data_IF_034070393953
#
_entry.id   IF_034070393953
#
_cell.length_a   1.000
_cell.length_b   1.000
_cell.length_c   1.000
_cell.angle_alpha   90.00
_cell.angle_beta   90.00
_cell.angle_gamma   90.00
#
_symmetry.space_group_name_H-M   'P 1'
#
loop_
_entity.id
_entity.type
_entity.pdbx_description
1 polymer ?
#
# COMPACT_ATOMS: atom_id res chain seq x y z
N UNK A 1 11.93 -8.70 -32.47
CA UNK A 1 11.86 -7.91 -31.25
C UNK A 1 10.52 -9.11 -30.46
N UNK A 2 11.14 -10.19 -29.82
CA UNK A 2 10.21 -11.04 -28.90
C UNK A 2 9.70 -9.94 -27.85
N UNK A 3 8.35 -9.72 -27.42
CA UNK A 3 7.66 -9.10 -26.84
C UNK A 3 7.96 -9.36 -25.44
N UNK A 4 7.98 -8.38 -24.58
CA UNK A 4 8.41 -8.92 -23.10
C UNK A 4 7.40 -9.70 -22.29
N UNK A 5 7.53 -10.98 -22.38
CA UNK A 5 6.48 -11.80 -21.49
C UNK A 5 6.12 -11.35 -20.10
N UNK A 6 4.82 -10.92 -20.00
CA UNK A 6 4.32 -10.48 -18.83
C UNK A 6 3.84 -11.79 -17.68
N UNK A 7 4.04 -11.58 -16.92
CA UNK A 7 4.06 -12.03 -15.81
C UNK A 7 2.33 -12.85 -15.36
N UNK A 8 1.31 -11.74 -15.43
CA UNK A 8 -0.14 -11.90 -15.58
C UNK A 8 -0.65 -13.10 -16.82
N UNK A 9 0.07 -12.90 -17.63
CA UNK A 9 -0.07 -13.60 -19.11
C UNK A 9 0.74 -14.81 -19.13
N UNK A 10 1.61 -15.36 -18.30
CA UNK A 10 2.29 -16.92 -18.35
C UNK A 10 1.17 -17.84 -17.00
N UNK A 11 0.64 -19.20 -17.99
CA UNK A 11 0.07 -20.07 -17.33
C UNK A 11 0.84 -20.08 -16.17
N UNK A 12 0.30 -20.95 -15.03
CA UNK A 12 0.43 -21.20 -13.78
C UNK A 12 1.47 -22.44 -14.17
N UNK A 13 1.41 -23.04 -15.02
CA UNK A 13 2.00 -24.51 -15.55
C UNK A 13 3.53 -23.50 -16.12
N UNK A 14 4.00 -22.18 -16.63
CA UNK A 14 4.76 -22.12 -17.13
C UNK A 14 5.59 -20.72 -16.26
N UNK A 15 4.87 -20.91 -15.13
CA UNK A 15 5.80 -20.50 -14.05
C UNK A 15 7.44 -20.34 -13.73
N UNK A 16 7.71 -21.86 -14.05
CA UNK A 16 9.03 -22.16 -13.61
C UNK A 16 9.62 -22.13 -14.95
N UNK A 17 8.80 -21.71 -16.13
CA UNK A 17 10.26 -21.47 -17.22
C UNK A 17 10.27 -19.75 -17.40
N UNK A 18 9.29 -18.51 -16.74
CA UNK A 18 9.04 -17.96 -16.40
C UNK A 18 10.31 -17.38 -15.51
N UNK A 19 10.21 -17.81 -14.44
CA UNK A 19 11.44 -17.71 -13.07
C UNK A 19 12.82 -17.87 -14.30
N UNK A 20 13.19 -18.93 -14.95
CA UNK A 20 14.71 -18.93 -15.46
C UNK A 20 14.81 -18.04 -16.49
N UNK A 21 13.61 -18.08 -17.05
CA UNK A 21 14.07 -17.10 -18.56
C UNK A 21 14.51 -15.54 -18.33
N UNK A 22 13.16 -15.31 -17.53
CA UNK A 22 12.81 -13.99 -17.47
C UNK A 22 13.58 -12.99 -16.21
N UNK A 23 13.76 -13.77 -14.89
CA UNK A 23 14.00 -13.26 -13.58
C UNK A 23 15.11 -13.48 -13.39
N UNK A 24 15.81 -14.76 -13.40
CA UNK A 24 16.94 -15.23 -12.71
C UNK A 24 18.09 -14.16 -13.80
N UNK A 25 18.94 -13.54 -12.93
CA UNK A 25 20.30 -13.18 -14.19
C UNK A 25 20.72 -13.85 -14.38
N UNK A 26 21.70 -13.57 -15.19
CA UNK A 26 22.59 -14.14 -16.66
C UNK A 26 24.10 -14.25 -14.98
N UNK A 27 24.54 -15.59 -15.40
CA UNK A 27 25.86 -16.10 -14.82
C UNK A 27 27.03 -14.58 -14.65
N UNK A 28 26.96 -14.59 -15.96
CA UNK A 28 28.46 -13.64 -16.58
C UNK A 28 28.35 -12.51 -15.71
N UNK A 29 27.24 -11.82 -16.29
CA UNK A 29 26.23 -10.37 -15.27
C UNK A 29 26.20 -10.39 -13.65
N UNK A 30 26.07 -11.78 -13.24
CA UNK A 30 26.07 -11.74 -12.08
C UNK A 30 27.88 -12.02 -11.34
N UNK A 31 28.46 -12.23 -12.52
CA UNK A 31 30.15 -12.37 -11.82
C UNK A 31 30.50 -11.43 -11.75
N UNK A 32 30.18 -10.55 -13.25
CA UNK A 32 30.99 -9.06 -13.39
C UNK A 32 30.54 -8.08 -11.93
N UNK A 33 29.15 -8.24 -11.41
CA UNK A 33 28.32 -7.58 -10.70
C UNK A 33 29.65 -8.21 -9.19
N UNK A 34 29.90 -8.90 -9.00
CA UNK A 34 30.36 -9.60 -7.74
C UNK A 34 31.81 -9.35 -7.93
N UNK A 35 32.85 -8.98 -9.21
CA UNK A 35 33.78 -8.35 -9.14
C UNK A 35 34.08 -6.85 -8.73
N UNK A 36 32.99 -6.34 -8.57
CA UNK A 36 33.21 -5.28 -8.45
C UNK A 36 32.55 -4.63 -6.89
N UNK A 37 31.89 -5.91 -6.34
CA UNK A 37 31.77 -5.86 -4.90
C UNK A 37 33.02 -6.31 -3.63
N UNK A 38 34.01 -7.39 -4.75
CA UNK A 38 34.57 -7.59 -4.38
C UNK A 38 36.23 -6.78 -3.99
N UNK A 39 35.90 -5.67 -4.96
CA UNK A 39 36.51 -4.47 -5.22
C UNK A 39 36.54 -3.48 -3.79
N UNK A 40 34.58 -3.35 -3.33
CA UNK A 40 34.36 -2.08 -2.33
C UNK A 40 34.60 -3.16 -1.25
N UNK A 41 34.46 -4.13 -0.70
CA UNK A 41 34.85 -5.03 0.06
C UNK A 41 36.27 -5.21 0.37
N UNK A 42 37.33 -5.24 -0.62
CA UNK A 42 38.20 -5.21 -0.13
C UNK A 42 39.07 -3.81 0.28
N UNK A 43 38.28 -3.05 -0.74
CA UNK A 43 38.83 -1.03 -0.41
C UNK A 43 38.57 -0.79 1.30
N UNK A 44 36.93 -1.54 1.92
CA UNK A 44 36.61 -0.92 3.28
C UNK A 44 37.54 -1.86 4.29
N UNK A 45 37.98 -3.06 3.73
CA UNK A 45 38.82 -3.93 5.30
C UNK A 45 40.29 -3.28 4.72
N UNK A 46 40.94 -2.98 4.06
CA UNK A 46 41.99 -2.14 3.60
C UNK A 46 42.13 -0.78 4.41
N UNK A 47 41.26 -0.08 4.18
CA UNK A 47 41.21 1.16 4.80
C UNK A 47 41.25 1.64 6.41
N UNK A 48 42.06 2.57 6.47
CA UNK A 48 42.37 3.02 7.89
C UNK A 48 41.36 4.06 8.30
N UNK A 49 40.79 4.10 8.69
CA UNK A 49 39.78 5.24 9.18
C UNK A 49 39.88 6.34 10.31
N UNK A 50 40.84 7.61 10.28
CA UNK A 50 40.68 8.25 11.51
C UNK A 50 39.92 8.81 11.89
N UNK A 51 39.43 8.17 13.75
CA UNK A 51 38.35 8.63 13.67
C UNK A 51 38.68 10.56 14.40
N UNK A 52 37.23 10.89 13.83
CA UNK A 52 37.07 12.36 14.14
C UNK A 52 35.46 12.38 15.28
N UNK A 53 35.39 13.37 15.78
CA UNK A 53 34.57 13.75 16.89
C UNK A 53 34.05 12.39 18.09
N UNK A 54 35.06 12.33 18.76
CA UNK A 54 35.07 11.21 19.73
C UNK A 54 34.71 9.64 19.41
N UNK A 55 35.01 9.52 18.27
CA UNK A 55 35.24 8.45 18.15
C UNK A 55 36.72 8.11 18.32
N UNK A 56 36.92 6.16 18.63
CA UNK A 56 38.32 5.85 18.41
C UNK A 56 39.45 6.63 17.44
N UNK A 57 40.64 7.00 17.96
CA UNK A 57 41.76 6.94 17.26
C UNK A 57 41.72 6.56 16.13
N UNK A 58 41.82 5.14 15.79
CA UNK A 58 41.65 3.94 14.57
C UNK A 58 39.88 3.29 14.68
N UNK A 59 39.29 3.18 13.44
CA UNK A 59 38.45 3.19 13.64
C UNK A 59 38.63 1.79 12.01
N UNK A 60 38.54 0.84 12.88
CA UNK A 60 38.27 -0.09 11.90
C UNK A 60 37.35 -0.77 11.26
N UNK A 61 37.16 -1.53 10.05
CA UNK A 61 36.57 -2.35 9.39
C UNK A 61 36.64 -3.81 10.43
N UNK A 62 35.64 -4.73 10.98
CA UNK A 62 35.91 -5.84 11.76
C UNK A 62 35.47 -6.68 10.60
N UNK A 63 33.97 -6.15 9.98
CA UNK A 63 33.42 -7.63 8.93
C UNK A 63 32.76 -6.83 7.64
N UNK A 64 32.61 -7.17 6.65
CA UNK A 64 31.89 -6.39 5.73
C UNK A 64 30.99 -8.11 5.53
N UNK A 65 29.54 -7.73 5.23
CA UNK A 65 28.84 -8.86 5.20
C UNK A 65 27.54 -8.13 4.00
N UNK A 66 27.56 -8.63 2.46
CA UNK A 66 26.76 -8.84 1.39
C UNK A 66 25.51 -9.25 1.88
N UNK A 67 24.07 -8.27 2.17
CA UNK A 67 22.63 -8.43 2.60
C UNK A 67 21.94 -8.35 1.20
N UNK A 68 20.70 -8.20 1.59
CA UNK A 68 19.48 -7.77 0.35
C UNK A 68 19.68 -9.37 -0.45
N UNK A 69 19.24 -8.67 -1.68
CA UNK A 69 19.21 -9.69 -3.19
C UNK A 69 20.11 -10.68 -3.02
N UNK A 70 21.05 -9.79 -3.27
CA UNK A 70 22.54 -10.69 -3.98
C UNK A 70 23.03 -11.20 -2.59
N UNK A 71 22.94 -11.07 -1.35
CA UNK A 71 23.80 -11.79 0.20
C UNK A 71 22.47 -12.90 0.09
N UNK A 72 21.68 -12.91 -0.48
CA UNK A 72 20.59 -14.09 0.35
C UNK A 72 20.46 -15.10 -1.24
N UNK A 73 20.65 -14.88 -2.04
CA UNK A 73 20.45 -15.45 -3.51
C UNK A 73 19.47 -15.23 -3.77
N UNK A 74 18.22 -14.18 -3.55
CA UNK A 74 17.42 -13.93 -4.17
C UNK A 74 17.44 -12.88 -4.96
N UNK A 75 18.52 -12.39 -5.73
CA UNK A 75 18.93 -11.69 -7.01
C UNK A 75 17.63 -11.85 -8.03
N UNK A 76 16.81 -10.42 -9.18
CA UNK A 76 16.43 -10.33 -9.68
C UNK A 76 16.79 -10.01 -10.69
N UNK A 77 16.73 -10.66 -12.12
CA UNK A 77 17.10 -9.50 -13.39
C UNK A 77 17.04 -8.47 -13.81
N UNK A 78 18.09 -6.95 -14.19
CA UNK A 78 17.93 -5.50 -13.94
C UNK A 78 17.97 -5.52 -12.62
N UNK A 79 18.25 -5.98 -10.94
CA UNK A 79 18.55 -5.40 -9.72
C UNK A 79 20.00 -4.69 -10.38
N UNK A 80 19.92 -3.09 -9.55
CA UNK A 80 21.09 -2.69 -9.75
C UNK A 80 21.42 -2.48 -8.96
N UNK A 81 21.10 -2.87 -6.93
CA UNK A 81 21.20 -2.08 -5.96
C UNK A 81 21.87 -3.83 -5.32
N UNK A 82 23.11 -2.78 -4.44
CA UNK A 82 23.82 -4.24 -3.67
C UNK A 82 24.25 -3.53 -2.41
N UNK A 83 23.75 -4.10 -1.33
CA UNK A 83 23.52 -3.62 0.11
C UNK A 83 24.68 -4.81 0.48
N UNK A 84 25.16 -3.32 1.64
CA UNK A 84 26.80 -3.71 2.47
C UNK A 84 26.46 -3.37 3.56
N UNK A 85 26.54 -4.28 4.49
CA UNK A 85 26.88 -4.14 6.21
C UNK A 85 28.13 -4.04 6.66
N UNK A 86 28.44 -2.88 7.47
CA UNK A 86 29.71 -3.04 7.61
C UNK A 86 29.91 -2.80 9.36
N UNK A 87 30.48 -3.83 9.41
CA UNK A 87 30.78 -4.21 11.22
C UNK A 87 31.84 -2.90 11.34
N UNK A 88 31.75 -2.42 12.39
CA UNK A 88 32.86 -1.70 12.81
C UNK A 88 33.27 -1.43 14.18
N UNK A 89 34.98 -1.45 14.64
CA UNK A 89 35.42 -1.29 15.85
C UNK A 89 34.84 -0.39 17.27
N UNK A 90 34.54 0.68 16.49
CA UNK A 90 33.87 2.04 17.13
C UNK A 90 32.60 1.49 17.78
N UNK A 91 31.99 1.26 17.22
CA UNK A 91 30.61 0.89 18.00
C UNK A 91 30.95 -0.59 18.82
N UNK A 92 30.95 -0.26 20.22
CA UNK A 92 30.74 -1.01 21.47
C UNK A 92 29.36 -1.24 21.91
N UNK A 93 28.37 -0.85 21.60
CA UNK A 93 26.82 -1.17 22.04
C UNK A 93 26.08 -0.62 21.16
N UNK A 94 24.95 -0.40 21.05
CA UNK A 94 23.95 -0.34 20.00
C UNK A 94 23.38 1.48 20.08
N UNK A 95 24.00 1.87 21.68
CA UNK A 95 23.56 3.16 22.42
C UNK A 95 24.93 3.61 21.40
N UNK A 96 26.16 3.44 21.48
CA UNK A 96 27.07 3.91 20.43
C UNK A 96 26.90 4.26 19.06
N UNK A 97 26.56 3.28 18.71
CA UNK A 97 25.82 2.95 16.97
C UNK A 97 24.95 4.65 16.88
N UNK A 98 24.07 4.18 17.42
CA UNK A 98 23.05 5.83 17.55
C UNK A 98 23.92 6.68 17.68
N UNK A 99 24.48 7.28 18.58
CA UNK A 99 25.10 8.48 18.83
C UNK A 99 26.19 9.02 17.92
N UNK A 100 26.90 7.89 17.16
CA UNK A 100 27.52 8.03 16.39
C UNK A 100 27.64 7.69 15.06
N UNK A 101 26.66 7.10 14.37
CA UNK A 101 26.14 6.50 13.28
C UNK A 101 26.51 7.29 12.60
N UNK A 102 26.09 8.95 11.95
CA UNK A 102 26.32 9.91 11.35
C UNK A 102 27.36 10.24 10.80
N UNK A 103 28.29 10.37 11.88
CA UNK A 103 29.61 10.89 12.06
C UNK A 103 30.32 10.03 11.33
N UNK A 104 30.01 8.65 11.09
CA UNK A 104 30.76 7.61 10.67
C UNK A 104 30.59 7.04 9.33
N UNK A 105 28.96 7.68 9.28
CA UNK A 105 28.72 7.73 7.63
C UNK A 105 29.12 8.73 6.70
N UNK A 106 29.96 10.17 7.48
CA UNK A 106 30.83 11.25 6.67
C UNK A 106 32.12 10.79 6.67
N UNK A 107 32.14 10.19 7.30
CA UNK A 107 33.52 9.66 7.52
C UNK A 107 33.82 8.26 6.27
N UNK A 108 32.72 7.63 6.29
CA UNK A 108 32.72 6.44 5.05
C UNK A 108 32.24 7.34 4.03
N UNK A 109 31.71 8.48 3.81
CA UNK A 109 31.93 9.18 2.68
C UNK A 109 32.89 9.30 1.60
N UNK A 110 33.70 10.64 2.61
CA UNK A 110 35.10 11.46 2.31
C UNK A 110 36.19 9.80 2.38
N UNK A 111 36.19 8.94 3.11
CA UNK A 111 37.07 7.74 2.13
C UNK A 111 36.39 7.05 0.71
N UNK A 112 35.28 6.78 0.90
CA UNK A 112 34.98 6.09 -0.65
C UNK A 112 35.12 7.47 -1.44
N UNK A 113 35.25 8.12 -1.79
CA UNK A 113 35.10 9.53 -2.88
C UNK A 113 36.32 9.48 -2.95
N UNK A 114 37.33 9.33 -1.91
CA UNK A 114 39.55 9.62 -2.20
C UNK A 114 40.11 8.23 -2.71
N UNK A 115 38.77 7.25 -2.94
CA UNK A 115 39.45 5.99 -2.97
C UNK A 115 39.77 5.83 -4.61
N UNK A 116 41.12 5.80 -5.06
CA UNK A 116 41.34 5.30 -6.20
C UNK A 116 40.81 4.39 -7.22
N UNK A 117 40.80 3.39 -6.35
CA UNK A 117 40.34 1.92 -6.96
C UNK A 117 38.61 1.84 -7.50
N UNK A 118 37.99 2.89 -6.80
CA UNK A 118 36.76 2.88 -6.80
C UNK A 118 36.10 3.86 -7.85
N UNK A 119 37.29 5.12 -8.07
CA UNK A 119 37.13 6.32 -8.89
C UNK A 119 37.52 5.42 -10.29
N UNK A 120 38.63 4.42 -10.57
CA UNK A 120 38.69 3.58 -11.35
C UNK A 120 37.27 2.81 -12.02
N UNK A 121 36.63 2.36 -11.12
CA UNK A 121 35.19 2.09 -11.51
C UNK A 121 34.39 3.27 -11.96
N UNK A 122 34.50 4.43 -12.07
CA UNK A 122 33.60 5.45 -12.68
C UNK A 122 32.47 5.74 -11.11
N UNK A 123 32.92 6.37 -10.22
CA UNK A 123 32.85 6.15 -8.66
C UNK A 123 31.85 7.99 -9.26
N UNK A 124 30.04 7.63 -8.79
CA UNK A 124 29.74 9.21 -8.57
C UNK A 124 29.57 9.33 -7.44
N UNK A 125 29.36 10.85 -6.63
CA UNK A 125 29.41 11.25 -5.72
C UNK A 125 28.62 10.44 -4.53
N UNK A 126 29.56 9.92 -4.00
CA UNK A 126 28.81 9.31 -2.40
C UNK A 126 27.53 10.52 -1.81
N UNK A 127 26.45 9.79 -1.41
CA UNK A 127 25.64 10.95 -0.53
C UNK A 127 25.14 10.01 0.61
N UNK A 128 24.85 10.60 1.58
CA UNK A 128 23.77 9.81 2.80
C UNK A 128 22.95 10.20 2.50
N UNK A 129 21.85 9.45 2.24
CA UNK A 129 20.58 8.78 2.26
C UNK A 129 19.71 8.70 3.53
N UNK A 130 18.73 9.29 3.81
CA UNK A 130 17.94 9.83 5.00
C UNK A 130 17.24 8.35 5.21
N UNK A 131 16.78 7.80 6.22
CA UNK A 131 16.30 6.17 6.03
C UNK A 131 16.23 5.98 8.13
N UNK A 132 15.66 5.14 8.34
CA UNK A 132 15.47 3.85 9.65
C UNK A 132 16.85 2.92 9.00
N UNK A 133 17.71 2.69 9.44
CA UNK A 133 18.70 3.95 9.64
C UNK A 133 19.37 4.83 8.37
N UNK A 134 20.03 5.54 8.51
CA UNK A 134 20.58 6.65 7.61
C UNK A 134 21.78 5.85 6.71
N UNK A 135 22.16 5.88 5.53
CA UNK A 135 22.63 4.52 5.05
C UNK A 135 23.86 5.84 4.01
N UNK A 136 25.00 5.53 3.85
CA UNK A 136 26.04 5.59 2.59
C UNK A 136 25.73 5.33 1.47
N UNK A 137 25.36 5.66 0.19
CA UNK A 137 24.80 5.51 -1.57
C UNK A 137 25.28 5.85 -2.10
N UNK A 138 25.85 5.37 -2.95
CA UNK A 138 27.06 5.51 -4.14
C UNK A 138 26.80 4.66 -5.36
N UNK A 139 27.62 4.96 -6.38
CA UNK A 139 26.86 4.23 -7.82
C UNK A 139 28.37 4.52 -8.41
N UNK A 140 29.17 2.81 -8.49
CA UNK A 140 29.61 2.38 -9.64
C UNK A 140 29.45 2.00 -10.89
N UNK A 141 30.31 1.73 -11.92
CA UNK A 141 30.83 0.96 -13.03
C UNK A 141 30.74 -0.55 -13.09
N UNK A 142 30.10 -1.66 -13.57
CA UNK A 142 31.26 -3.00 -14.22
C UNK A 142 32.02 -2.45 -14.99
N UNK A 143 33.10 -3.22 -14.90
CA UNK A 143 34.24 -3.06 -15.93
C UNK A 143 33.98 -3.63 -17.44
N UNK A 144 33.41 -4.60 -17.80
CA UNK A 144 33.17 -4.95 -18.91
C UNK A 144 31.67 -4.04 -19.90
N UNK A 145 30.61 -4.52 -19.30
CA UNK A 145 29.52 -3.75 -19.55
C UNK A 145 29.18 -2.17 -19.14
N UNK A 146 29.95 -1.07 -18.42
CA UNK A 146 29.67 -0.12 -17.92
C UNK A 146 28.70 0.30 -17.24
N UNK A 147 27.52 -0.96 -16.84
CA UNK A 147 26.65 -0.80 -16.38
C UNK A 147 26.55 0.16 -14.71
N UNK A 148 25.79 1.03 -14.41
CA UNK A 148 25.52 1.59 -13.40
C UNK A 148 25.17 0.47 -12.21
N UNK A 149 25.87 0.45 -11.17
CA UNK A 149 25.28 -0.49 -9.96
C UNK A 149 25.81 0.64 -8.77
N UNK A 150 24.59 1.06 -7.79
CA UNK A 150 24.10 1.11 -6.90
C UNK A 150 24.77 0.39 -5.22
N UNK A 151 25.72 0.73 -4.65
CA UNK A 151 26.04 -0.09 -3.64
C UNK A 151 25.24 1.39 -2.56
N UNK A 152 24.49 0.66 -1.62
CA UNK A 152 24.17 0.95 -0.13
C UNK A 152 24.90 0.48 1.13
N UNK A 153 25.19 1.07 1.38
CA UNK A 153 26.46 0.79 3.21
C UNK A 153 25.51 1.65 4.01
N UNK A 154 25.23 -0.08 5.49
CA UNK A 154 24.95 0.24 6.58
C UNK A 154 26.30 0.27 7.57
N UNK A 155 26.60 0.99 8.41
CA UNK A 155 27.78 0.85 9.55
C UNK A 155 26.96 0.01 10.75
N UNK A 156 27.02 -1.01 11.36
CA UNK A 156 26.87 -0.93 12.29
C UNK A 156 27.54 -2.14 13.40
N UNK A 157 26.80 -1.97 14.79
CA UNK A 157 27.47 -2.31 15.91
C UNK A 157 27.11 -4.41 15.80
N UNK A 158 28.25 -4.80 15.87
CA UNK A 158 28.60 -6.37 15.78
C UNK A 158 28.26 -7.27 17.05
N UNK A 159 26.73 -7.09 17.59
CA UNK A 159 26.01 -7.48 18.57
C UNK A 159 26.36 -9.09 18.81
N UNK A 160 26.58 -10.02 17.25
CA UNK A 160 25.82 -11.30 17.47
C UNK A 160 27.66 -12.26 17.47
N UNK A 161 29.16 -11.09 17.78
CA UNK A 161 30.70 -11.74 17.67
C UNK A 161 30.62 -12.66 16.34
N UNK A 162 31.62 -13.56 17.19
CA UNK A 162 32.37 -14.38 16.06
C UNK A 162 31.13 -15.81 15.55
N UNK A 163 30.35 -16.46 16.61
CA UNK A 163 29.50 -17.39 16.14
C UNK A 163 28.04 -17.32 15.94
N UNK A 164 27.91 -17.08 14.84
CA UNK A 164 26.40 -17.54 14.43
C UNK A 164 26.13 -18.69 13.24
N UNK A 165 26.34 -19.44 13.67
CA UNK A 165 25.46 -20.73 12.61
C UNK A 165 24.95 -21.43 13.14
N UNK A 166 23.45 -21.30 12.96
CA UNK A 166 22.52 -21.36 13.63
C UNK A 166 22.50 -21.85 15.21
N UNK A 167 22.89 -21.56 16.02
CA UNK A 167 23.02 -21.61 17.74
C UNK A 167 21.61 -20.11 17.66
N UNK A 168 21.20 -20.74 19.12
CA UNK A 168 20.62 -19.81 19.85
C UNK A 168 21.28 -18.40 19.91
N UNK A 169 20.51 -17.48 20.32
CA UNK A 169 21.68 -16.22 20.22
C UNK A 169 21.31 -16.06 22.03
N UNK A 170 21.94 -15.59 22.48
CA UNK A 170 21.98 -15.35 24.10
C UNK A 170 21.06 -14.29 24.53
N UNK A 171 20.03 -14.23 25.57
CA UNK A 171 19.14 -13.66 25.45
C UNK A 171 19.27 -11.78 25.94
N UNK A 172 20.58 -11.48 26.14
CA UNK A 172 21.27 -10.85 26.72
C UNK A 172 21.36 -9.62 25.37
N UNK A 173 21.28 -10.03 24.36
CA UNK A 173 21.63 -9.55 23.26
C UNK A 173 20.04 -8.56 23.02
N UNK A 174 19.38 -9.34 22.81
CA UNK A 174 17.91 -8.57 22.74
C UNK A 174 17.29 -8.11 23.79
N UNK A 175 17.97 -7.88 25.40
CA UNK A 175 17.74 -7.33 25.98
C UNK A 175 18.58 -6.11 26.21
N UNK A 176 19.66 -6.15 26.00
CA UNK A 176 20.38 -4.72 25.24
C UNK A 176 19.95 -4.29 24.46
N UNK A 177 19.25 -5.06 23.35
CA UNK A 177 18.63 -4.51 21.79
C UNK A 177 17.23 -3.21 22.89
N UNK A 178 16.53 -4.13 23.33
CA UNK A 178 15.51 -3.66 23.81
C UNK A 178 15.49 -2.19 24.83
N UNK A 179 16.50 -2.49 25.82
CA UNK A 179 16.93 -1.64 26.73
C UNK A 179 18.10 -0.41 25.93
N UNK A 180 18.26 -0.16 24.87
CA UNK A 180 18.87 0.40 24.19
C UNK A 180 17.99 1.83 23.67
N UNK A 181 16.67 1.93 23.40
CA UNK A 181 15.09 2.68 23.31
C UNK A 181 15.38 3.46 21.90
N UNK A 182 15.99 2.69 20.54
CA UNK A 182 16.38 3.15 19.84
C UNK A 182 14.72 2.92 18.67
N UNK A 183 14.60 3.74 17.70
CA UNK A 183 13.51 3.45 16.90
C UNK A 183 13.01 2.31 15.86
N UNK A 184 11.87 1.77 16.33
CA UNK A 184 11.78 0.62 15.48
C UNK A 184 12.42 0.22 14.11
N UNK A 185 13.39 -0.99 14.27
CA UNK A 185 14.20 -0.87 12.76
C UNK A 185 15.68 -0.23 12.97
N UNK A 186 16.02 0.31 13.66
CA UNK A 186 17.43 1.30 13.54
C UNK A 186 18.75 0.33 13.58
N UNK A 187 18.41 -0.70 14.79
CA UNK A 187 19.27 -2.01 14.16
C UNK A 187 19.10 -2.74 13.82
N UNK A 188 17.95 -2.77 12.72
CA UNK A 188 18.16 -4.04 11.67
C UNK A 188 19.59 -4.47 11.07
N UNK A 189 20.79 -3.54 11.17
CA UNK A 189 21.80 -4.13 10.50
C UNK A 189 23.28 -5.03 11.10
N UNK A 190 22.75 -4.73 12.33
CA UNK A 190 23.18 -5.75 13.56
C UNK A 190 23.32 -6.90 13.71
N UNK A 191 21.96 -6.95 12.98
CA UNK A 191 21.49 -8.89 13.23
C UNK A 191 21.10 -9.25 11.45
N UNK A 192 22.03 -8.41 10.76
CA UNK A 192 22.27 -9.03 9.01
C UNK A 192 22.32 -9.96 8.51
N UNK A 193 22.77 -10.90 9.88
CA UNK A 193 23.60 -12.48 8.75
C UNK A 193 22.63 -13.15 9.84
N UNK A 194 21.70 -12.80 10.61
CA UNK A 194 20.39 -13.91 10.25
C UNK A 194 19.72 -13.86 9.81
N UNK A 195 19.26 -12.56 8.77
CA UNK A 195 18.09 -12.08 8.24
C UNK A 195 18.99 -12.79 6.55
N UNK A 196 19.88 -12.66 6.45
CA UNK A 196 20.09 -13.03 5.15
C UNK A 196 20.16 -14.67 5.61
N UNK A 197 20.58 -15.40 6.45
CA UNK A 197 20.54 -16.76 6.22
C UNK A 197 19.35 -17.35 7.03
N UNK A 198 18.94 -16.76 7.30
CA UNK A 198 17.01 -17.41 6.97
C UNK A 198 16.30 -17.48 5.52
N UNK A 199 16.92 -16.71 4.55
CA UNK A 199 16.80 -16.79 3.45
C UNK A 199 17.71 -17.51 2.33
N UNK A 200 18.82 -17.37 3.06
CA UNK A 200 20.28 -17.99 2.03
C UNK A 200 19.78 -19.50 2.13
N UNK A 201 19.90 -19.87 3.06
CA UNK A 201 20.10 -21.43 3.21
C UNK A 201 18.55 -22.19 3.06
N UNK A 202 17.71 -21.39 2.27
CA UNK A 202 16.18 -22.08 1.90
C UNK A 202 16.28 -22.80 0.95
N UNK A 203 15.60 -24.13 0.27
CA UNK A 203 15.31 -24.76 -1.17
C UNK A 203 15.56 -23.95 -2.27
N UNK A 204 16.63 -23.86 -3.52
CA UNK A 204 16.27 -23.84 -4.56
C UNK A 204 15.14 -23.23 -4.96
N UNK A 205 14.50 -24.48 -4.67
CA UNK A 205 12.61 -23.62 -5.75
C UNK A 205 11.96 -22.82 -4.55
N UNK A 206 12.28 -22.50 -3.43
CA UNK A 206 11.55 -21.93 -2.52
C UNK A 206 12.57 -20.02 -2.93
N UNK A 207 13.77 -20.15 -3.13
CA UNK A 207 14.10 -19.02 -3.62
C UNK A 207 13.76 -18.55 -4.84
N UNK A 208 13.02 -19.63 -6.15
CA UNK A 208 12.73 -19.13 -7.01
C UNK A 208 11.26 -18.45 -7.02
N UNK A 209 10.37 -19.14 -5.74
CA UNK A 209 9.06 -18.85 -5.61
C UNK A 209 9.53 -17.18 -4.84
N UNK A 210 10.25 -17.03 -4.31
CA UNK A 210 10.67 -15.69 -3.56
C UNK A 210 10.78 -14.68 -4.68
N UNK A 211 11.49 -14.55 -5.93
CA UNK A 211 11.98 -13.89 -6.92
C UNK A 211 11.01 -13.68 -7.62
N UNK A 212 9.66 -14.44 -7.80
CA UNK A 212 8.18 -14.41 -8.34
C UNK A 212 7.69 -13.53 -7.60
N UNK A 213 7.28 -13.63 -6.58
CA UNK A 213 6.26 -12.98 -5.29
C UNK A 213 6.99 -11.67 -5.42
N UNK A 214 8.82 -11.25 -5.20
CA UNK A 214 9.34 -10.06 -5.20
C UNK A 214 9.41 -9.33 -6.77
N UNK A 215 9.11 -9.94 -8.15
CA UNK A 215 9.04 -9.48 -9.10
C UNK A 215 7.62 -8.96 -9.21
N UNK A 216 6.36 -9.43 -8.92
CA UNK A 216 5.08 -9.60 -8.69
C UNK A 216 5.11 -8.21 -7.76
N UNK A 217 5.53 -8.14 -6.69
CA UNK A 217 5.52 -6.93 -5.67
C UNK A 217 6.81 -5.41 -6.18
N UNK A 218 7.34 -5.55 -7.21
CA UNK A 218 8.15 -4.89 -7.64
C UNK A 218 7.37 -4.17 -8.83
N UNK A 219 6.41 -4.70 -9.53
CA UNK A 219 6.08 -4.52 -10.59
C UNK A 219 4.56 -3.87 -10.87
N UNK A 220 3.80 -3.50 -9.10
CA UNK A 220 2.58 -3.04 -8.72
C UNK A 220 1.65 -3.53 -9.56
N UNK A 221 0.39 -3.82 -8.96
CA UNK A 221 -0.59 -4.84 -9.66
C UNK A 221 -0.55 -3.76 -10.87
N UNK A 222 -0.66 -4.62 -11.86
CA UNK A 222 -1.33 -4.09 -13.21
C UNK A 222 -2.70 -3.75 -13.14
N UNK A 223 -3.30 -2.84 -13.71
CA UNK A 223 -5.03 -2.57 -13.62
C UNK A 223 -5.32 -4.09 -14.39
N UNK A 224 -6.48 -4.02 -13.27
CA UNK A 224 -7.32 -5.08 -13.86
C UNK A 224 -8.70 -4.83 -14.62
N UNK A 225 -9.65 -5.48 -15.95
CA UNK A 225 -10.49 -5.22 -16.23
C UNK A 225 -11.76 -5.79 -15.30
N UNK A 226 -12.56 -5.00 -14.58
CA UNK A 226 -13.31 -5.60 -13.36
C UNK A 226 -14.55 -5.21 -14.43
N UNK A 227 -15.19 -6.28 -14.38
CA UNK A 227 -17.03 -6.15 -15.48
C UNK A 227 -17.81 -6.19 -14.28
N UNK A 228 -18.92 -5.30 -14.35
CA UNK A 228 -19.74 -4.75 -13.34
C UNK A 228 -21.27 -5.11 -13.90
N UNK A 229 -21.67 -6.37 -13.56
CA UNK A 229 -23.07 -6.86 -14.19
C UNK A 229 -23.90 -6.04 -13.24
N UNK A 230 -25.26 -5.92 -13.63
CA UNK A 230 -26.11 -5.11 -13.25
C UNK A 230 -27.74 -6.32 -13.67
N UNK A 231 -28.48 -6.57 -13.41
CA UNK A 231 -30.00 -6.84 -13.63
C UNK A 231 -30.70 -6.13 -14.59
N UNK A 232 -30.82 -6.25 -15.71
CA UNK A 232 -31.11 -5.90 -17.11
C UNK A 232 -30.87 -4.36 -17.72
N UNK A 233 -29.66 -4.20 -17.40
CA UNK A 233 -28.40 -3.23 -18.12
C UNK A 233 -27.27 -4.01 -18.35
N UNK A 234 -26.85 -3.68 -19.51
CA UNK A 234 -25.48 -4.27 -20.42
C UNK A 234 -24.28 -3.86 -19.31
N UNK A 235 -23.41 -4.77 -19.47
CA UNK A 235 -22.26 -5.29 -18.25
C UNK A 235 -21.51 -3.77 -18.84
N UNK A 236 -20.66 -3.35 -17.90
CA UNK A 236 -19.72 -2.12 -17.81
C UNK A 236 -18.36 -2.92 -17.62
N UNK A 237 -17.06 -2.61 -18.63
CA UNK A 237 -15.79 -3.12 -17.65
C UNK A 237 -15.33 -1.63 -17.48
N UNK A 238 -14.59 -1.72 -16.78
CA UNK A 238 -13.72 -0.89 -16.00
C UNK A 238 -12.15 -1.08 -15.85
N UNK A 239 -10.87 -0.53 -16.26
CA UNK A 239 -9.54 -0.86 -16.01
C UNK A 239 -9.13 -0.11 -14.58
N UNK A 240 -9.42 -0.62 -13.55
CA UNK A 240 -9.10 -0.39 -12.28
C UNK A 240 -8.07 -0.93 -11.78
N UNK A 241 -7.14 0.07 -10.65
CA UNK A 241 -5.90 -0.69 -9.66
C UNK A 241 -6.47 -1.38 -8.92
N UNK A 242 -6.25 -2.56 -8.62
CA UNK A 242 -6.03 -3.49 -7.19
C UNK A 242 -5.90 -2.88 -5.93
N UNK A 243 -5.09 -1.82 -6.13
CA UNK A 243 -4.95 -1.32 -4.60
C UNK A 243 -5.55 0.41 -4.70
N UNK A 244 -6.11 0.79 -5.49
CA UNK A 244 -7.35 1.77 -5.69
C UNK A 244 -8.13 1.52 -4.58
N UNK A 245 -8.94 2.39 -3.44
CA UNK A 245 -10.12 2.30 -2.86
C UNK A 245 -11.19 2.05 -3.42
N UNK A 246 -12.39 1.02 -3.12
CA UNK A 246 -13.48 0.72 -3.40
C UNK A 246 -14.61 2.16 -3.57
N UNK A 247 -14.24 3.07 -3.20
CA UNK A 247 -14.63 4.53 -2.79
C UNK A 247 -14.35 5.48 -4.22
N UNK A 248 -12.99 5.27 -4.74
CA UNK A 248 -12.53 5.31 -6.15
C UNK A 248 -13.14 4.97 -7.26
N UNK A 249 -12.92 3.60 -7.09
CA UNK A 249 -13.77 2.62 -8.05
C UNK A 249 -14.83 3.48 -8.46
N UNK A 250 -15.93 3.23 -6.75
CA UNK A 250 -17.23 3.88 -7.36
C UNK A 250 -17.49 5.01 -8.23
N UNK A 251 -16.55 5.65 -7.63
CA UNK A 251 -16.07 7.22 -8.38
C UNK A 251 -16.00 7.65 -9.98
N UNK A 252 -15.41 6.26 -10.28
CA UNK A 252 -14.99 5.87 -11.57
C UNK A 252 -16.38 5.85 -12.20
N UNK A 253 -17.37 4.97 -12.22
CA UNK A 253 -18.43 4.39 -12.26
C UNK A 253 -19.64 5.41 -11.94
N UNK A 254 -19.24 6.54 -11.36
CA UNK A 254 -20.15 7.59 -11.50
C UNK A 254 -20.44 8.62 -12.47
N UNK A 255 -18.85 8.54 -12.97
CA UNK A 255 -18.79 9.66 -14.07
C UNK A 255 -18.96 9.49 -15.44
N UNK A 256 -20.17 8.14 -15.88
CA UNK A 256 -20.80 8.44 -16.98
C UNK A 256 -22.23 8.56 -17.26
N UNK A 257 -22.80 8.17 -18.18
CA UNK A 257 -23.97 8.65 -18.14
C UNK A 257 -24.93 7.65 -17.42
N UNK A 258 -25.84 8.55 -16.57
CA UNK A 258 -26.66 7.50 -15.58
C UNK A 258 -26.10 7.46 -14.01
N UNK A 259 -27.21 7.56 -13.51
CA UNK A 259 -27.30 7.14 -11.96
C UNK A 259 -26.95 7.65 -10.28
N UNK A 260 -27.42 9.05 -10.03
CA UNK A 260 -26.91 9.66 -8.54
C UNK A 260 -27.73 8.48 -7.68
N UNK A 261 -26.97 7.34 -7.22
CA UNK A 261 -27.44 6.88 -5.41
C UNK A 261 -26.57 5.71 -5.26
N UNK A 262 -26.28 5.43 -3.99
CA UNK A 262 -25.55 4.89 -3.33
C UNK A 262 -25.00 3.36 -3.48
N UNK A 263 -23.57 3.27 -4.62
CA UNK A 263 -24.28 2.25 -4.75
C UNK A 263 -23.00 0.63 -4.11
N UNK A 264 -23.72 -0.15 -3.77
CA UNK A 264 -23.31 -1.48 -3.25
C UNK A 264 -22.92 -2.34 -4.77
N UNK A 265 -21.28 -2.33 -4.02
CA UNK A 265 -21.02 -3.67 -4.75
C UNK A 265 -20.54 -5.12 -4.10
N UNK A 266 -20.84 -6.08 -4.41
CA UNK A 266 -20.46 -7.45 -4.02
C UNK A 266 -19.64 -8.24 -4.79
N UNK A 267 -18.92 -9.47 -4.34
CA UNK A 267 -18.13 -10.14 -5.01
C UNK A 267 -18.23 -11.90 -4.14
N UNK A 268 -18.59 -12.31 -5.40
CA UNK A 268 -18.65 -14.07 -4.99
C UNK A 268 -17.61 -14.56 -5.26
N UNK A 269 -16.67 -15.40 -4.93
CA UNK A 269 -15.88 -16.40 -5.64
C UNK A 269 -17.12 -17.85 -5.87
N UNK A 270 -16.81 -18.55 -6.42
CA UNK A 270 -17.52 -19.92 -7.04
C UNK A 270 -16.83 -20.48 -5.57
N UNK A 271 -18.60 -21.28 -4.96
CA UNK A 271 -18.06 -21.91 -3.38
C UNK A 271 -18.12 -21.37 -2.70
N UNK A 272 -18.07 -19.65 -2.67
CA UNK A 272 -18.00 -19.01 -1.14
C UNK A 272 -19.42 -18.21 -1.09
N UNK A 273 -19.41 -17.78 0.17
CA UNK A 273 -20.76 -16.50 0.44
C UNK A 273 -20.02 -15.36 -0.47
N UNK A 274 -21.26 -14.70 -0.70
CA UNK A 274 -21.19 -13.24 -1.43
C UNK A 274 -20.62 -11.93 -0.37
N UNK A 275 -19.65 -11.39 -0.70
CA UNK A 275 -18.88 -10.25 0.23
C UNK A 275 -19.43 -8.68 -0.49
N UNK A 276 -19.71 -8.50 0.51
CA UNK A 276 -19.69 -6.67 0.39
C UNK A 276 -18.30 -5.80 0.26
N UNK A 277 -18.53 -5.52 -0.93
CA UNK A 277 -17.14 -4.33 -0.64
C UNK A 277 -17.40 -3.34 -0.34
N UNK A 278 -16.34 -3.02 0.82
CA UNK A 278 -16.27 -1.75 1.40
C UNK A 278 -15.61 -0.68 0.76
N UNK A 279 -16.05 0.74 0.89
CA UNK A 279 -15.76 1.55 0.14
C UNK A 279 -14.45 2.27 0.72
N UNK A 280 -13.62 1.99 2.08
CA UNK A 280 -12.62 2.12 2.43
C UNK A 280 -11.57 0.87 2.67
N UNK A 281 -11.90 0.06 1.82
CA UNK A 281 -11.15 -0.58 1.21
C UNK A 281 -10.43 -1.32 -0.01
N UNK A 282 -9.53 -1.70 -0.82
CA UNK A 282 -9.22 -1.96 -1.71
C UNK A 282 -9.44 -3.53 -2.47
N UNK A 283 -9.96 -3.71 -3.62
CA UNK A 283 -10.10 -5.14 -4.15
C UNK A 283 -9.10 -6.21 -3.50
N UNK A 284 -7.64 -5.73 -3.76
CA UNK A 284 -6.37 -6.35 -2.85
C UNK A 284 -6.90 -6.98 -1.45
N UNK A 285 -7.58 -6.10 -0.69
CA UNK A 285 -8.32 -6.82 0.55
C UNK A 285 -8.99 -7.87 0.26
N UNK A 286 -9.72 -8.08 -0.64
CA UNK A 286 -10.73 -9.21 -0.98
C UNK A 286 -9.95 -9.85 -1.86
N UNK A 287 -8.41 -10.24 -2.08
CA UNK A 287 -7.54 -11.03 -2.94
C UNK A 287 -7.53 -10.75 -4.60
N UNK A 288 -8.45 -9.91 -5.04
CA UNK A 288 -8.52 -10.14 -6.16
C UNK A 288 -7.36 -9.02 -6.76
N UNK A 289 -6.92 -9.82 -7.84
CA UNK A 289 -5.47 -9.56 -8.48
C UNK A 289 -6.18 -9.63 -10.27
N UNK A 290 -7.09 -10.17 -10.72
CA UNK A 290 -7.20 -10.62 -11.90
C UNK A 290 -8.84 -9.94 -12.72
N UNK A 291 -8.76 -10.09 -14.12
CA UNK A 291 -9.79 -9.68 -14.27
C UNK A 291 -11.24 -10.48 -13.57
N UNK A 292 -12.21 -9.66 -13.04
CA UNK A 292 -13.35 -10.08 -12.44
C UNK A 292 -15.22 -9.75 -12.64
N UNK A 293 -15.51 -10.42 -12.57
CA UNK A 293 -17.12 -9.99 -12.47
C UNK A 293 -17.47 -9.66 -10.98
N UNK A 294 -17.87 -8.19 -10.87
CA UNK A 294 -18.31 -7.82 -9.68
C UNK A 294 -19.94 -7.36 -9.60
N UNK A 295 -20.89 -7.54 -8.58
CA UNK A 295 -21.75 -7.39 -9.11
C UNK A 295 -22.52 -6.21 -8.57
N UNK A 296 -23.23 -5.30 -9.04
CA UNK A 296 -24.07 -4.03 -8.61
C UNK A 296 -25.58 -4.52 -7.90
N UNK A 297 -25.45 -4.76 -6.75
CA UNK A 297 -26.47 -4.74 -5.87
C UNK A 297 -27.19 -3.19 -6.00
N UNK A 298 -28.34 -3.12 -6.76
CA UNK A 298 -29.26 -1.88 -6.81
C UNK A 298 -30.21 -1.65 -5.45
N UNK A 299 -29.74 -1.19 -4.33
CA UNK A 299 -30.82 -1.44 -3.34
C UNK A 299 -31.41 0.15 -3.88
N UNK A 300 -32.75 -0.50 -4.29
CA UNK A 300 -34.11 0.56 -4.92
C UNK A 300 -34.51 0.83 -3.73
N UNK A 301 -34.15 1.88 -3.25
CA UNK A 301 -34.52 3.75 -2.51
C UNK A 301 -34.03 4.56 -2.17
N UNK A 302 -33.96 5.28 -2.91
CA UNK A 302 -33.52 6.38 -2.52
C UNK A 302 -35.08 7.69 -1.97
N UNK A 303 -35.93 6.58 -2.22
CA UNK A 303 -37.17 6.88 -1.02
C UNK A 303 -37.46 6.71 0.46
N UNK A 304 -37.69 7.49 0.89
CA UNK A 304 -38.09 7.26 2.07
C UNK A 304 -39.57 7.19 2.95
N UNK A 305 -40.15 6.23 3.61
CA UNK A 305 -41.46 6.18 3.93
C UNK A 305 -41.80 6.94 5.02
N UNK A 306 -42.80 8.09 4.67
CA UNK A 306 -43.31 8.92 5.68
C UNK A 306 -44.96 8.63 5.75
N UNK A 307 -45.40 8.34 6.88
CA UNK A 307 -46.38 8.66 7.43
C UNK A 307 -47.43 9.81 7.39
N UNK A 308 -48.83 9.91 7.09
CA UNK A 308 -49.60 11.19 7.38
C UNK A 308 -50.49 11.07 7.75
N UNK A 309 -50.98 11.77 9.23
CA UNK A 309 -51.46 11.28 10.31
C UNK A 309 -53.41 12.04 9.82
N UNK A 310 -54.50 11.45 10.12
CA UNK A 310 -55.63 12.43 9.39
C UNK A 310 -55.96 12.58 11.18
N UNK A 311 -57.03 14.16 10.83
CA UNK A 311 -57.31 13.90 12.51
C UNK A 311 -58.37 13.13 12.66
N UNK A 312 -59.14 12.04 12.18
CA UNK A 312 -59.85 10.87 12.58
C UNK A 312 -58.62 9.65 13.13
N UNK A 313 -57.25 10.17 13.31
CA UNK A 313 -56.76 8.79 13.44
C UNK A 313 -55.91 8.07 12.73
N UNK A 314 -56.44 8.46 11.40
CA UNK A 314 -55.87 7.31 10.07
C UNK A 314 -54.55 7.74 9.82
N UNK A 315 -53.79 6.77 9.53
CA UNK A 315 -52.64 7.12 9.16
C UNK A 315 -52.05 6.30 8.03
N UNK A 316 -51.49 7.39 6.73
CA UNK A 316 -51.09 6.34 5.39
C UNK A 316 -49.66 6.09 5.06
N UNK A 317 -49.35 5.88 4.68
CA UNK A 317 -47.77 5.74 3.73
C UNK A 317 -47.36 6.15 2.41
N UNK A 318 -46.37 7.55 2.56
CA UNK A 318 -46.16 7.84 1.37
C UNK A 318 -44.77 7.80 0.93
N UNK A 319 -44.16 7.24 -0.53
CA UNK A 319 -42.91 6.93 -0.84
C UNK A 319 -42.36 8.38 -1.29
N UNK A 320 -41.14 8.97 -0.75
CA UNK A 320 -40.62 10.04 -1.11
C UNK A 320 -39.63 10.37 -1.05
N UNK A 321 -38.65 11.34 -1.43
CA UNK A 321 -37.35 11.43 -1.25
C UNK A 321 -36.77 12.55 -0.22
N UNK A 322 -35.86 12.24 0.24
CA UNK A 322 -35.62 13.08 1.69
C UNK A 322 -35.16 14.21 1.24
N UNK A 323 -34.71 14.97 0.39
CA UNK A 323 -34.73 15.75 -0.52
C UNK A 323 -35.78 16.85 -0.95
N UNK A 324 -36.93 15.91 -0.80
CA UNK A 324 -38.17 16.61 -2.08
C UNK A 324 -38.43 17.88 -1.13
N UNK A 325 -39.50 18.83 -1.73
CA UNK A 325 -40.23 19.65 -1.13
C UNK A 325 -41.54 18.98 -0.52
N UNK A 326 -41.76 20.14 0.27
CA UNK A 326 -43.30 19.87 1.04
C UNK A 326 -44.30 19.84 -0.12
N UNK A 327 -44.05 20.94 -0.91
CA UNK A 327 -45.05 20.90 -1.91
C UNK A 327 -45.47 19.06 -2.75
N UNK A 328 -44.43 18.20 -2.86
CA UNK A 328 -44.64 17.31 -3.62
C UNK A 328 -45.24 16.04 -2.70
N UNK A 329 -45.14 16.61 -1.18
CA UNK A 329 -45.49 15.24 -0.60
C UNK A 329 -47.32 15.95 -0.57
N UNK A 330 -47.37 17.01 -0.45
CA UNK A 330 -49.25 17.62 -0.30
C UNK A 330 -49.48 17.14 -1.81
N UNK A 331 -49.01 17.07 -3.19
CA UNK A 331 -49.66 16.71 -4.18
C UNK A 331 -50.03 15.30 -4.15
N UNK A 332 -49.35 14.71 -4.13
CA UNK A 332 -49.36 13.01 -3.43
C UNK A 332 -50.72 12.92 -2.65
N UNK A 333 -51.02 13.60 -1.49
CA UNK A 333 -51.65 13.56 -0.45
C UNK A 333 -53.05 14.36 -1.60
N UNK A 334 -52.97 15.04 -2.25
CA UNK A 334 -54.32 15.47 -2.99
C UNK A 334 -54.76 14.40 -4.35
N UNK A 335 -53.42 13.78 -4.90
CA UNK A 335 -54.08 12.86 -5.64
C UNK A 335 -54.60 11.46 -5.16
N UNK A 336 -54.26 11.03 -3.59
CA UNK A 336 -54.69 9.68 -3.38
C UNK A 336 -55.82 10.24 -2.36
N UNK A 337 -56.14 11.58 -1.69
CA UNK A 337 -57.30 11.47 -0.82
C UNK A 337 -57.95 12.01 -1.11
N UNK A 338 -58.29 13.64 -2.37
CA UNK A 338 -58.71 14.65 -3.26
C UNK A 338 -58.74 15.68 -2.70
N UNK A 339 -57.96 16.08 -1.28
CA UNK A 339 -57.95 17.13 -0.45
C UNK A 339 -56.70 18.02 -1.32
N UNK A 340 -57.78 19.28 -1.88
CA UNK A 340 -56.95 20.17 -2.63
C UNK A 340 -55.18 20.80 -1.23
N UNK A 341 -54.53 20.94 -2.73
CA UNK A 341 -53.02 21.34 -1.82
C UNK A 341 -53.14 22.76 -0.37
N UNK A 342 -53.81 23.42 -1.46
CA UNK A 342 -54.36 24.91 -0.85
C UNK A 342 -54.49 24.53 0.51
N UNK A 343 -55.84 23.50 0.68
CA UNK A 343 -56.41 23.46 2.04
C UNK A 343 -55.69 22.78 3.41
N UNK A 344 -54.47 22.10 2.24
CA UNK A 344 -53.51 20.99 3.30
C UNK A 344 -52.68 21.95 4.58
N UNK A 345 -52.92 21.43 6.02
CA UNK A 345 -51.95 22.40 6.77
C UNK A 345 -50.74 20.45 7.17
N UNK A 346 -49.85 20.46 6.79
CA UNK A 346 -48.82 19.57 7.34
C UNK A 346 -48.34 20.46 8.70
N UNK A 347 -48.00 19.41 9.64
CA UNK A 347 -46.46 20.04 10.84
C UNK A 347 -45.88 18.48 11.12
N UNK A 348 -44.70 18.78 11.52
CA UNK A 348 -43.94 17.92 12.24
C UNK A 348 -43.36 18.67 13.26
N UNK A 349 -43.49 17.35 14.30
CA UNK A 349 -43.21 18.22 15.99
C UNK A 349 -43.47 19.25 16.61
N UNK A 350 -44.64 20.02 15.72
CA UNK A 350 -45.20 21.24 16.52
C UNK A 350 -45.13 22.21 15.23
N UNK A 351 -44.52 21.90 14.46
CA UNK A 351 -44.04 23.25 13.47
C UNK A 351 -44.61 22.93 11.98
N UNK A 352 -45.52 23.99 11.12
CA UNK A 352 -45.88 23.65 10.55
C UNK A 352 -44.94 24.07 8.82
N UNK A 353 -45.60 23.22 8.08
CA UNK A 353 -44.50 22.66 7.17
C UNK A 353 -44.74 23.54 5.81
N UNK A 354 -43.64 24.36 4.94
CA UNK A 354 -43.86 25.38 4.15
C UNK A 354 -43.28 24.41 2.74
N UNK A 355 -44.06 25.37 1.86
CA UNK A 355 -44.14 24.23 0.33
C UNK A 355 -42.86 24.32 -0.28
N UNK A 356 -42.16 25.77 -0.07
CA UNK A 356 -40.60 25.69 -0.74
C UNK A 356 -39.33 24.98 -0.02
N UNK A 357 -39.62 24.16 0.93
CA UNK A 357 -38.86 24.15 1.77
C UNK A 357 -38.40 22.18 1.96
N UNK A 358 -37.45 21.64 2.41
CA UNK A 358 -37.43 20.48 1.69
C UNK A 358 -37.55 19.56 3.01
N UNK A 359 -37.82 18.66 2.62
CA UNK A 359 -38.34 17.79 4.06
C UNK A 359 -37.36 17.81 5.22
N UNK A 360 -35.84 16.71 4.39
CA UNK A 360 -34.61 17.11 5.23
C UNK A 360 -33.98 18.48 6.26
N UNK A 361 -34.70 19.53 5.71
CA UNK A 361 -34.67 20.92 6.43
C UNK A 361 -35.32 20.47 7.69
N UNK A 362 -36.07 20.37 7.84
CA UNK A 362 -37.12 19.96 9.04
C UNK A 362 -36.47 18.84 10.25
N UNK A 363 -35.53 17.77 9.37
CA UNK A 363 -35.09 16.94 9.73
C UNK A 363 -35.64 15.45 10.03
N UNK A 364 -37.40 15.78 8.88
CA UNK A 364 -38.03 14.30 8.53
C UNK A 364 -37.50 13.23 8.21
N UNK A 365 -37.33 11.80 8.62
CA UNK A 365 -36.98 10.98 8.42
C UNK A 365 -37.98 9.73 7.75
N UNK A 366 -36.94 8.31 7.28
CA UNK A 366 -37.77 7.38 7.28
C UNK A 366 -38.58 7.25 8.44
N UNK A 367 -40.22 6.34 8.34
CA UNK A 367 -40.84 6.17 8.83
C UNK A 367 -41.35 6.99 10.06
N UNK A 368 -41.24 8.65 9.62
CA UNK A 368 -41.74 9.42 10.23
C UNK A 368 -43.14 9.76 10.35
N UNK A 369 -43.95 10.40 11.38
CA UNK A 369 -45.36 11.00 11.03
C UNK A 369 -45.87 12.33 11.39
N UNK A 370 -46.56 12.73 10.05
CA UNK A 370 -47.17 13.98 9.68
C UNK A 370 -48.24 14.31 10.23
N UNK A 371 -48.26 15.24 10.73
CA UNK A 371 -49.97 15.38 10.96
C UNK A 371 -50.41 16.07 10.02
N UNK A 372 -51.90 15.99 9.46
CA UNK A 372 -52.34 16.52 8.42
C UNK A 372 -53.51 17.04 9.07
N UNK A 373 -53.34 18.78 9.05
CA UNK A 373 -55.14 19.55 9.60
C UNK A 373 -55.53 20.06 8.40
N UNK A 374 -56.95 20.23 8.24
CA UNK A 374 -57.04 21.54 7.04
C UNK A 374 -57.48 23.06 7.88
N UNK A 375 -57.07 23.74 6.93
CA UNK A 375 -57.55 25.09 7.08
C UNK A 375 -58.62 25.44 6.91
N UNK A 376 -59.35 26.00 8.43
CA UNK A 376 -60.97 26.87 7.59
C UNK A 376 -61.29 27.46 6.40
N UNK A 377 -62.07 27.27 5.28
CA UNK A 377 -62.42 28.37 4.42
C UNK A 377 -63.09 29.78 5.10
N UNK A 378 -62.31 30.22 4.74
CA UNK A 378 -63.40 32.12 5.25
C UNK A 378 -63.81 31.55 3.68
N UNK A 379 -65.61 32.00 3.09
CA UNK A 379 -66.38 32.45 1.56
C UNK A 379 -65.71 33.41 1.50
N UNK A 380 -65.57 33.68 0.48
CA UNK A 380 -65.06 34.07 -0.72
C UNK A 380 -66.52 35.35 -0.93
N UNK A 381 -66.39 36.13 -0.22
CA UNK A 381 -67.11 37.74 -0.86
C UNK A 381 -66.22 37.81 -2.52
#
# INVERSE_FOLDING_TARGET
>A
MAGTQELFDTPASSLNSFVSQWLQPCRDWKEEVQEVVRTVQQFLRQEHFQGEHGLDQEVRVLKVVQVGSFGNGTVLRGTREVELVVFLSCFRSFQEEVKYHRDVLKLLQKKVWRSQDLQALGLKKPRVAQGVPDTLVFTIQTKQTLEPITVTIWPAYRALGSSVLNSELPPEVYVSLIEACGDPGNFFPSFSELQKNFVKYQPTKLKSLLRLVKHWYQKRARDIQVTVEQWGCPDRTFLVNPYESIKTIKEKMQRGPAYPGQQRLSFQEPGRDRQLLRSGSCLADYGIFFNVCIYRLQTVSTEMQVFVKKPNGESHAYAIQPNSFVWALKQQIECRQGLPEKQQLLQFQGEVLHDWWGLGCYGIQDSDTLVLSMKAQFPAN
#
